data_IF_461016888826
#
_entry.id   IF_461016888826
#
_cell.length_a   1.000
_cell.length_b   1.000
_cell.length_c   1.000
_cell.angle_alpha   90.00
_cell.angle_beta   90.00
_cell.angle_gamma   90.00
#
_symmetry.space_group_name_H-M   'P 1'
#
loop_
_entity.id
_entity.type
_entity.pdbx_description
1 polymer ?
#
# COMPACT_ATOMS: atom_id res chain seq x y z
N UNK A 1 -31.86 -24.90 11.50
CA UNK A 1 -31.95 -23.23 11.75
C UNK A 1 -29.96 -23.51 12.53
N UNK A 2 -29.80 -22.38 11.67
CA UNK A 2 -28.53 -22.43 11.54
C UNK A 2 -27.83 -21.85 12.56
N UNK A 3 -27.26 -21.96 13.72
CA UNK A 3 -26.68 -21.61 14.73
C UNK A 3 -25.44 -20.10 14.33
N UNK A 4 -25.98 -19.26 14.06
CA UNK A 4 -25.24 -17.54 14.12
C UNK A 4 -24.22 -18.08 16.01
N UNK A 5 -22.94 -18.62 15.41
CA UNK A 5 -21.84 -18.59 16.77
C UNK A 5 -21.58 -17.19 16.53
N UNK A 6 -21.85 -16.60 17.66
CA UNK A 6 -21.33 -14.95 17.58
C UNK A 6 -19.75 -15.47 18.43
N UNK A 7 -19.00 -14.72 17.76
CA UNK A 7 -17.38 -15.07 18.10
C UNK A 7 -16.96 -13.20 18.75
N UNK A 8 -17.11 -13.41 19.91
CA UNK A 8 -16.26 -12.32 20.60
C UNK A 8 -14.85 -12.11 20.10
N UNK A 9 -14.47 -10.75 19.82
CA UNK A 9 -13.11 -10.66 18.96
C UNK A 9 -12.59 -9.65 19.90
N UNK A 10 -11.65 -10.04 20.63
CA UNK A 10 -10.78 -9.06 21.20
C UNK A 10 -9.74 -8.42 20.29
N UNK A 11 -9.57 -7.29 20.38
CA UNK A 11 -9.21 -6.39 19.49
C UNK A 11 -8.18 -5.60 20.38
N UNK A 12 -7.05 -5.43 19.37
CA UNK A 12 -5.91 -4.74 20.54
C UNK A 12 -5.30 -3.00 19.71
N UNK A 13 -5.90 -2.58 20.44
CA UNK A 13 -5.85 -0.85 20.09
C UNK A 13 -4.65 -0.29 19.91
N UNK A 14 -4.27 0.60 19.03
CA UNK A 14 -3.35 1.05 17.96
C UNK A 14 -3.25 2.55 18.17
N UNK A 15 -2.79 3.48 19.25
CA UNK A 15 -2.73 4.66 19.06
C UNK A 15 -1.92 5.63 17.56
N UNK A 16 -2.82 5.92 17.89
CA UNK A 16 -1.75 7.10 16.22
C UNK A 16 -2.06 8.61 16.54
N UNK A 17 -0.99 9.34 16.55
CA UNK A 17 -1.42 11.10 16.57
C UNK A 17 -1.58 11.02 15.48
N UNK A 18 -1.67 11.04 13.94
CA UNK A 18 -2.04 11.71 13.19
C UNK A 18 -2.86 10.53 12.25
N UNK A 19 -4.10 11.06 11.95
CA UNK A 19 -4.97 10.64 10.60
C UNK A 19 -5.26 11.77 9.50
N UNK A 20 -4.96 11.00 8.44
CA UNK A 20 -4.89 9.62 7.89
C UNK A 20 -3.38 9.10 7.91
N UNK A 21 -3.50 8.15 8.11
CA UNK A 21 -2.22 7.36 8.38
C UNK A 21 -2.01 5.75 7.20
N UNK A 22 -0.79 5.50 7.06
CA UNK A 22 -0.82 4.54 6.66
C UNK A 22 -0.53 3.15 6.93
N UNK A 23 -1.10 2.19 6.40
CA UNK A 23 -1.22 0.64 6.36
C UNK A 23 -0.24 0.31 7.14
N UNK A 24 0.73 0.72 6.41
CA UNK A 24 2.19 -0.59 6.75
C UNK A 24 2.96 0.41 7.94
N UNK A 25 2.71 1.89 8.14
CA UNK A 25 2.56 2.20 9.13
C UNK A 25 2.06 2.09 10.82
N UNK A 26 1.08 1.39 10.07
CA UNK A 26 0.09 1.15 11.29
C UNK A 26 0.82 0.21 11.92
N UNK A 27 1.05 -1.08 10.76
CA UNK A 27 1.54 -2.83 11.59
C UNK A 27 3.08 -2.68 12.60
N UNK A 28 3.88 -1.38 11.99
CA UNK A 28 4.94 -0.90 12.16
C UNK A 28 4.76 -0.46 14.01
N UNK A 29 3.92 0.77 13.93
CA UNK A 29 3.28 1.22 14.90
C UNK A 29 2.73 -0.02 16.51
N UNK A 30 2.31 -0.86 15.69
CA UNK A 30 1.79 -1.88 16.77
C UNK A 30 2.31 -3.02 16.59
N UNK A 31 3.70 -2.74 16.32
CA UNK A 31 5.07 -4.13 17.01
C UNK A 31 4.91 -5.64 16.19
N UNK A 32 3.99 -5.80 15.09
CA UNK A 32 3.59 -6.57 14.94
C UNK A 32 4.48 -7.44 13.96
N UNK A 33 5.36 -6.27 13.55
CA UNK A 33 6.25 -6.53 12.08
C UNK A 33 7.67 -5.97 12.64
N UNK A 34 9.15 -6.71 12.12
CA UNK A 34 10.29 -6.50 12.64
C UNK A 34 10.60 -5.26 12.15
N UNK A 35 9.74 -4.93 10.76
CA UNK A 35 10.23 -3.27 10.34
C UNK A 35 8.65 -2.95 8.98
N UNK A 36 9.45 -1.76 8.57
CA UNK A 36 8.79 -1.30 7.12
C UNK A 36 8.59 -2.07 5.79
N UNK A 37 9.59 -2.81 5.81
CA UNK A 37 9.71 -3.77 4.81
C UNK A 37 8.89 -5.02 4.67
N UNK A 38 9.36 -5.33 5.73
CA UNK A 38 8.48 -6.52 6.01
C UNK A 38 6.81 -6.00 5.98
N UNK A 39 6.21 -5.08 6.75
CA UNK A 39 4.88 -4.73 6.64
C UNK A 39 4.11 -4.71 5.38
N UNK A 40 5.56 -3.76 3.90
CA UNK A 40 5.09 -4.01 3.10
C UNK A 40 4.92 -5.00 2.09
N UNK A 41 5.98 -6.29 2.79
CA UNK A 41 5.92 -7.17 2.00
C UNK A 41 4.46 -7.93 2.49
N UNK A 42 4.19 -8.14 3.64
CA UNK A 42 2.80 -9.31 4.34
C UNK A 42 1.76 -8.39 3.98
N UNK A 43 1.27 -7.24 3.25
CA UNK A 43 0.49 -6.24 2.59
C UNK A 43 0.30 -6.89 1.17
N UNK A 44 1.46 -7.20 0.54
CA UNK A 44 1.37 -6.91 -0.70
C UNK A 44 0.75 -8.50 -1.06
N UNK A 45 1.69 -9.49 -0.25
CA UNK A 45 1.21 -11.18 -0.07
C UNK A 45 -0.55 -11.16 0.17
N UNK A 46 -1.34 -10.21 0.44
CA UNK A 46 -2.47 -10.45 1.03
C UNK A 46 -2.74 -10.97 2.04
N UNK A 47 -1.72 -10.74 3.45
CA UNK A 47 -1.71 -11.81 4.60
C UNK A 47 -2.44 -10.73 5.78
N UNK A 48 -2.82 -9.63 4.90
CA UNK A 48 -3.42 -8.30 6.21
C UNK A 48 -5.09 -7.72 5.25
N UNK A 49 -6.04 -8.50 6.54
CA UNK A 49 -7.08 -8.09 6.12
C UNK A 49 -7.36 -6.41 6.49
N UNK A 50 -8.20 -5.30 5.95
CA UNK A 50 -8.69 -4.75 6.67
C UNK A 50 -10.56 -4.26 6.96
N UNK A 51 -10.84 -4.23 8.06
CA UNK A 51 -13.04 -4.26 7.61
C UNK A 51 -13.22 -5.58 6.81
N UNK A 52 -12.66 -6.66 7.23
CA UNK A 52 -12.92 -7.94 6.66
C UNK A 52 -12.67 -8.06 5.05
N UNK A 53 -11.74 -6.96 4.56
CA UNK A 53 -11.52 -7.78 3.37
C UNK A 53 -9.98 -7.87 3.30
N UNK A 54 -9.06 -8.42 2.30
CA UNK A 54 -7.87 -8.49 1.97
C UNK A 54 -7.37 -7.26 1.75
N UNK A 55 -6.21 -6.70 1.87
CA UNK A 55 -5.93 -5.30 1.48
C UNK A 55 -4.69 -5.80 1.29
N UNK A 56 -4.26 -4.66 -0.61
CA UNK A 56 -2.81 -5.21 -0.94
C UNK A 56 -2.44 -3.92 -0.84
N UNK A 57 -3.10 -2.63 -0.75
CA UNK A 57 -2.38 -1.59 -0.82
C UNK A 57 -1.68 -1.19 0.28
N UNK A 58 -0.44 -1.12 0.32
CA UNK A 58 0.33 -1.05 1.74
C UNK A 58 0.29 0.37 1.91
N UNK A 59 -0.11 1.63 0.99
CA UNK A 59 -0.19 3.19 1.82
C UNK A 59 -1.92 3.34 1.46
N UNK A 60 -2.62 2.49 1.16
CA UNK A 60 -3.97 2.41 2.29
C UNK A 60 -4.19 3.65 2.84
N UNK A 61 -5.01 4.31 3.17
CA UNK A 61 -4.98 5.27 4.19
C UNK A 61 -5.97 5.03 5.54
N UNK A 62 -5.61 4.63 6.45
CA UNK A 62 -6.34 4.51 7.51
C UNK A 62 -6.91 5.46 8.37
N UNK A 63 -7.85 5.38 9.59
CA UNK A 63 -8.26 6.40 10.32
C UNK A 63 -8.85 5.59 11.31
N UNK A 64 -9.20 6.09 12.48
CA UNK A 64 -9.78 5.86 13.93
C UNK A 64 -11.10 5.28 13.40
N UNK A 65 -11.03 3.97 13.91
CA UNK A 65 -11.97 2.94 13.93
C UNK A 65 -11.70 2.12 13.23
N UNK A 66 -11.13 2.08 12.22
CA UNK A 66 -10.75 0.92 10.91
C UNK A 66 -9.67 -0.14 11.92
N UNK A 67 -10.55 -1.46 11.24
CA UNK A 67 -9.89 -2.72 12.22
C UNK A 67 -9.05 -3.47 11.16
N UNK A 68 -8.08 -4.01 11.64
CA UNK A 68 -6.63 -4.85 10.67
C UNK A 68 -6.92 -5.69 11.25
N UNK A 69 -6.80 -7.13 10.48
CA UNK A 69 -6.59 -8.38 10.44
C UNK A 69 -5.13 -8.89 10.01
N UNK A 70 -4.46 -9.49 11.20
CA UNK A 70 -3.21 -10.15 10.88
C UNK A 70 -2.93 -11.03 11.77
N UNK A 71 -2.15 -11.93 11.07
CA UNK A 71 -1.44 -13.39 12.13
C UNK A 71 -2.78 -13.70 13.34
N UNK A 72 -4.23 -13.57 13.10
CA UNK A 72 -5.34 -14.32 13.60
C UNK A 72 -5.56 -13.60 14.94
N UNK A 73 -4.76 -12.15 14.69
CA UNK A 73 -5.13 -11.19 15.78
C UNK A 73 -5.86 -9.79 14.93
N UNK A 74 -6.52 -9.69 15.86
CA UNK A 74 -7.03 -7.90 15.37
C UNK A 74 -6.83 -6.85 15.86
N UNK A 75 -6.08 -5.86 15.76
CA UNK A 75 -5.93 -4.20 15.71
C UNK A 75 -7.19 -3.16 15.34
N UNK A 76 -7.29 -2.81 15.92
CA UNK A 76 -8.60 -0.90 16.31
C UNK A 76 -7.40 0.43 15.91
N UNK A 77 -7.35 1.18 14.77
CA UNK A 77 -6.91 2.34 15.23
C UNK A 77 -7.08 3.27 15.66
N UNK A 78 -7.10 3.68 16.71
CA UNK A 78 -7.30 4.82 17.72
C UNK A 78 -6.29 5.94 17.53
N UNK A 79 -7.09 7.16 17.52
CA UNK A 79 -6.92 8.50 17.04
C UNK A 79 -7.85 9.48 17.86
N UNK A 80 -7.08 10.09 19.40
CA UNK A 80 -7.90 10.91 20.08
C UNK A 80 -7.35 12.40 19.54
N UNK A 81 -6.77 12.74 18.03
CA UNK A 81 -6.87 14.09 17.98
C UNK A 81 -8.01 14.23 17.63
N UNK A 82 -8.46 15.69 18.10
CA UNK A 82 -9.64 15.98 17.87
C UNK A 82 -9.81 16.52 16.29
N UNK A 83 -10.42 15.89 14.77
CA UNK A 83 -10.35 16.60 13.83
C UNK A 83 -10.85 18.02 13.87
N UNK A 84 -9.32 19.11 13.75
CA UNK A 84 -9.66 20.17 13.71
C UNK A 84 -9.35 20.23 12.44
N UNK A 85 -10.72 20.83 11.99
CA UNK A 85 -10.78 21.21 9.89
C UNK A 85 -10.12 21.49 9.66
N UNK A 86 -9.46 20.67 8.44
CA UNK A 86 -8.69 20.52 7.76
C UNK A 86 -9.60 22.12 6.71
N UNK A 87 -8.02 23.21 6.76
CA UNK A 87 -8.55 24.25 6.11
C UNK A 87 -9.11 23.70 4.70
N UNK A 88 -10.09 23.91 3.88
CA UNK A 88 -10.72 23.97 2.89
C UNK A 88 -9.85 24.64 2.29
N UNK A 89 -9.19 24.15 1.20
CA UNK A 89 -8.08 24.52 0.33
C UNK A 89 -9.29 25.41 -0.53
N UNK A 90 -10.20 25.98 -0.47
CA UNK A 90 -10.74 27.22 -1.28
C UNK A 90 -10.29 26.82 -2.70
N UNK A 91 -11.00 26.22 -3.31
CA UNK A 91 -11.28 26.20 -4.61
C UNK A 91 -11.29 27.85 -5.68
N UNK A 92 -10.26 28.55 -5.60
CA UNK A 92 -10.46 29.39 -6.83
C UNK A 92 -10.49 29.10 -8.24
N UNK A 93 -11.67 29.06 -8.52
CA UNK A 93 -11.54 29.50 -9.84
C UNK A 93 -10.82 29.76 -10.83
N UNK A 94 -10.05 29.51 -11.95
CA UNK A 94 -9.49 29.85 -12.81
C UNK A 94 -10.46 29.43 -13.83
N UNK A 95 -11.19 30.30 -15.14
CA UNK A 95 -12.03 30.09 -16.26
C UNK A 95 -10.89 29.75 -17.14
N UNK A 96 -11.64 29.14 -18.18
CA UNK A 96 -11.57 29.47 -19.76
C UNK A 96 -10.08 29.84 -19.94
N UNK A 97 -9.62 30.01 -21.17
CA UNK A 97 -10.00 28.80 -22.14
C UNK A 97 -8.21 29.14 -23.09
N UNK A 98 -8.29 27.98 -24.06
CA UNK A 98 -8.09 27.72 -25.65
C UNK A 98 -7.50 26.40 -25.79
N UNK A 99 -8.18 25.69 -26.60
CA UNK A 99 -8.13 24.70 -27.67
C UNK A 99 -7.95 25.51 -29.05
N UNK A 100 -7.23 24.98 -29.60
CA UNK A 100 -7.75 23.89 -30.85
C UNK A 100 -6.70 22.76 -30.76
N UNK A 101 -7.46 21.23 -31.33
CA UNK A 101 -7.12 20.16 -32.39
C UNK A 101 -5.97 20.10 -32.63
N UNK A 102 -5.52 18.71 -32.54
CA UNK A 102 -5.22 18.04 -33.71
C UNK A 102 -4.78 15.92 -33.80
N UNK A 103 -6.28 15.38 -34.13
CA UNK A 103 -6.07 14.42 -34.56
C UNK A 103 -5.50 12.79 -33.70
N UNK A 104 -6.61 12.35 -33.70
CA UNK A 104 -6.44 10.58 -33.81
C UNK A 104 -6.48 10.27 -35.16
N UNK A 105 -5.70 8.96 -35.13
CA UNK A 105 -6.84 8.01 -34.96
C UNK A 105 -5.95 6.76 -34.71
N UNK A 106 -6.51 5.92 -34.07
CA UNK A 106 -6.70 4.35 -34.45
C UNK A 106 -5.79 3.53 -34.58
N UNK A 107 -5.95 2.38 -34.10
CA UNK A 107 -5.99 0.64 -33.98
C UNK A 107 -5.04 -0.19 -33.80
N UNK A 108 -5.47 -1.47 -33.19
CA UNK A 108 -5.13 -2.37 -33.35
C UNK A 108 -3.99 -3.40 -33.37
N UNK A 109 -3.55 -4.42 -32.54
CA UNK A 109 -3.36 -5.62 -32.30
C UNK A 109 -2.18 -5.87 -33.13
N UNK A 110 -1.28 -7.11 -31.96
CA UNK A 110 -0.60 -7.59 -32.41
C UNK A 110 0.35 -8.50 -31.25
N UNK A 111 -0.04 -10.19 -31.42
CA UNK A 111 1.01 -11.20 -30.64
C UNK A 111 1.85 -11.37 -30.59
N UNK A 112 2.36 -12.42 -29.82
CA UNK A 112 2.99 -13.22 -29.46
C UNK A 112 4.86 -12.94 -29.57
N UNK A 113 5.41 -13.84 -28.41
CA UNK A 113 6.42 -14.55 -28.09
C UNK A 113 7.58 -14.17 -28.66
N UNK A 114 8.73 -13.77 -27.99
CA UNK A 114 10.07 -14.42 -28.48
C UNK A 114 11.32 -14.11 -27.51
N UNK A 115 11.50 -14.67 -26.33
CA UNK A 115 12.84 -15.22 -26.52
C UNK A 115 14.47 -14.34 -25.81
N UNK A 116 14.89 -14.83 -24.53
CA UNK A 116 16.28 -14.20 -24.14
C UNK A 116 17.57 -13.84 -25.23
N UNK A 117 18.41 -13.35 -25.10
CA UNK A 117 19.50 -13.79 -24.71
C UNK A 117 20.34 -13.49 -23.33
N UNK A 118 21.11 -14.51 -22.89
CA UNK A 118 21.90 -13.86 -21.89
C UNK A 118 22.92 -13.31 -21.81
N UNK A 119 22.94 -11.98 -20.95
CA UNK A 119 24.40 -11.37 -21.11
C UNK A 119 25.57 -12.11 -20.24
N UNK A 120 26.88 -12.33 -20.68
CA UNK A 120 27.71 -13.29 -19.82
C UNK A 120 28.60 -11.89 -18.42
N UNK A 121 27.98 -12.39 -17.97
CA UNK A 121 28.54 -11.62 -16.62
C UNK A 121 30.19 -12.66 -16.63
N UNK A 122 31.12 -11.99 -16.83
CA UNK A 122 32.96 -12.08 -16.49
C UNK A 122 32.78 -11.93 -15.32
N UNK A 123 33.30 -12.99 -14.25
CA UNK A 123 33.09 -12.88 -12.97
C UNK A 123 34.80 -12.56 -12.71
N UNK A 124 35.13 -11.72 -12.27
CA UNK A 124 36.83 -11.19 -11.78
C UNK A 124 36.90 -12.38 -10.19
N UNK A 125 37.98 -13.18 -10.46
CA UNK A 125 38.30 -14.32 -9.64
C UNK A 125 38.75 -13.89 -8.31
N UNK A 126 39.21 -12.30 -8.48
CA UNK A 126 40.07 -12.13 -6.99
C UNK A 126 39.38 -11.21 -5.98
N UNK A 127 37.56 -10.70 -6.31
CA UNK A 127 37.11 -9.66 -5.54
C UNK A 127 35.37 -10.05 -4.93
N UNK A 128 35.22 -11.22 -5.69
CA UNK A 128 33.65 -11.82 -5.41
C UNK A 128 32.26 -10.49 -5.33
N UNK A 129 33.08 -9.57 -6.15
CA UNK A 129 31.76 -8.35 -6.02
C UNK A 129 31.75 -8.17 -7.47
N UNK A 130 30.56 -8.02 -7.89
CA UNK A 130 29.94 -7.96 -8.97
C UNK A 130 30.16 -6.06 -9.43
N UNK A 131 30.91 -6.17 -10.00
CA UNK A 131 30.68 -4.39 -10.78
C UNK A 131 29.97 -4.53 -11.74
N UNK A 132 29.30 -3.17 -11.26
CA UNK A 132 27.90 -2.60 -11.74
C UNK A 132 28.78 -1.30 -13.05
N UNK A 133 28.85 -1.37 -14.06
CA UNK A 133 29.17 -0.26 -14.89
C UNK A 133 28.09 0.76 -14.78
N UNK A 134 28.85 2.03 -14.62
CA UNK A 134 27.64 3.19 -14.73
C UNK A 134 28.85 4.06 -16.02
N UNK A 135 28.16 3.66 -17.31
CA UNK A 135 28.26 4.57 -18.34
C UNK A 135 27.37 4.14 -19.45
#
# INVERSE_FOLDING_TARGET
MSDQEEFEVEAIGVEVNVQPIELYKVLKIANVVSGGGEAKHVIGEGYVGVNGELEQRKRRKMYDGDVIEFNEEYYVVICDTPVGELPEIEEKPQPMQSEPEHSAPKTKKNKKKKQKPDQPTTVDPESGRRSINFF
#
